data_IF_309399102556
#
_entry.id   IF_309399102556
#
_cell.length_a   1.000
_cell.length_b   1.000
_cell.length_c   1.000
_cell.angle_alpha   90.00
_cell.angle_beta   90.00
_cell.angle_gamma   90.00
#
_symmetry.space_group_name_H-M   'P 1'
#
loop_
_entity.id
_entity.type
_entity.pdbx_description
1 polymer ?
#
# COMPACT_ATOMS: atom_id res chain seq x y z
N UNK A 1 17.90 -13.59 -32.25
CA UNK A 1 16.49 -14.29 -31.64
C UNK A 1 16.50 -14.29 -30.09
N UNK A 2 17.20 -15.38 -30.03
CA UNK A 2 17.54 -16.09 -28.66
C UNK A 2 18.32 -14.60 -27.47
N UNK A 3 19.09 -13.55 -27.95
CA UNK A 3 19.50 -12.77 -27.13
C UNK A 3 18.64 -11.66 -26.81
N UNK A 4 17.50 -11.56 -27.79
CA UNK A 4 16.50 -10.92 -28.22
C UNK A 4 15.13 -11.11 -26.76
N UNK A 5 15.08 -12.41 -27.31
CA UNK A 5 13.89 -13.51 -25.94
C UNK A 5 15.00 -12.87 -24.52
N UNK A 6 15.96 -13.21 -24.12
CA UNK A 6 16.75 -13.33 -22.74
C UNK A 6 16.56 -11.61 -22.62
N UNK A 7 16.60 -10.61 -23.18
CA UNK A 7 17.10 -9.05 -22.54
C UNK A 7 15.11 -9.12 -22.45
N UNK A 8 14.39 -9.77 -23.62
CA UNK A 8 12.80 -9.25 -22.97
C UNK A 8 12.13 -10.04 -21.97
N UNK A 9 12.74 -11.44 -21.76
CA UNK A 9 12.96 -11.96 -20.48
C UNK A 9 13.42 -11.35 -18.83
N UNK A 10 14.42 -10.35 -19.25
CA UNK A 10 15.09 -9.77 -17.84
C UNK A 10 14.36 -8.27 -17.73
N UNK A 11 13.82 -8.13 -18.97
CA UNK A 11 13.07 -6.88 -18.66
C UNK A 11 12.13 -6.86 -17.97
N UNK A 12 11.04 -7.86 -18.58
CA UNK A 12 9.79 -8.35 -18.06
C UNK A 12 9.50 -8.86 -16.64
N UNK A 13 11.10 -9.18 -15.83
CA UNK A 13 11.26 -9.40 -14.21
C UNK A 13 11.22 -7.96 -13.73
N UNK A 14 11.14 -6.35 -14.08
CA UNK A 14 11.60 -5.44 -13.53
C UNK A 14 10.07 -4.67 -13.38
N UNK A 15 9.33 -5.18 -14.12
CA UNK A 15 8.18 -4.21 -13.45
C UNK A 15 6.83 -5.05 -12.60
N UNK A 16 6.84 -5.81 -11.75
CA UNK A 16 6.03 -5.81 -11.29
C UNK A 16 5.53 -4.72 -9.69
N UNK A 17 5.48 -3.72 -10.21
CA UNK A 17 4.89 -2.51 -9.28
C UNK A 17 3.72 -3.33 -8.29
N UNK A 18 3.98 -3.73 -7.07
CA UNK A 18 3.07 -3.91 -5.84
C UNK A 18 2.76 -2.99 -4.97
N UNK A 19 1.74 -2.04 -5.25
CA UNK A 19 0.87 -1.07 -4.56
C UNK A 19 1.56 0.07 -4.59
N UNK A 20 1.78 0.89 -4.24
CA UNK A 20 1.68 2.61 -3.75
C UNK A 20 3.02 3.09 -3.41
N UNK A 21 4.21 2.21 -3.18
CA UNK A 21 5.18 2.30 -2.20
C UNK A 21 6.25 3.54 -3.04
N UNK A 22 6.32 4.23 -1.70
CA UNK A 22 7.64 5.53 -2.34
C UNK A 22 6.85 6.50 -3.00
N UNK A 23 5.47 6.72 -3.23
CA UNK A 23 4.98 7.18 -3.69
C UNK A 23 4.67 8.57 -2.55
N UNK A 24 5.36 10.02 -2.75
CA UNK A 24 5.32 10.85 -1.23
C UNK A 24 4.08 11.22 -1.18
N UNK A 25 3.93 11.88 -0.11
CA UNK A 25 3.00 12.18 0.89
C UNK A 25 2.78 11.49 2.42
N UNK A 26 1.27 12.51 2.54
CA UNK A 26 1.09 12.19 3.95
C UNK A 26 -0.30 11.66 3.59
N UNK A 27 -0.97 10.53 4.28
CA UNK A 27 -2.44 10.06 3.70
C UNK A 27 -2.57 9.26 4.61
N UNK A 28 -2.91 8.45 5.10
CA UNK A 28 -3.32 7.41 6.35
C UNK A 28 -2.91 8.93 7.85
N UNK A 29 -2.10 9.16 8.10
CA UNK A 29 -2.08 10.29 8.74
C UNK A 29 -2.87 11.94 8.89
N UNK A 30 -3.19 12.27 7.57
CA UNK A 30 -4.53 13.04 7.54
C UNK A 30 -5.73 12.16 7.78
N UNK A 31 -5.84 11.56 8.00
CA UNK A 31 -7.21 11.00 7.92
C UNK A 31 -8.12 10.91 9.39
N UNK A 32 -9.25 10.98 9.64
CA UNK A 32 -9.82 10.80 10.73
C UNK A 32 -11.18 10.09 10.51
N UNK A 33 -10.99 8.68 11.54
CA UNK A 33 -10.59 8.16 11.93
C UNK A 33 -9.14 7.30 11.27
N UNK A 34 -7.74 7.58 11.70
CA UNK A 34 -6.98 7.73 11.12
C UNK A 34 -6.54 5.98 10.37
N UNK A 35 -7.06 4.94 10.99
CA UNK A 35 -6.99 3.66 10.59
C UNK A 35 -8.19 3.20 11.15
N UNK A 36 -8.49 1.83 9.94
CA UNK A 36 -9.47 1.07 10.36
C UNK A 36 -9.59 -0.48 10.48
N UNK A 37 -9.54 -1.00 12.03
CA UNK A 37 -9.48 -2.37 11.70
C UNK A 37 -9.73 -3.58 10.97
N UNK A 38 -10.61 -3.20 10.25
CA UNK A 38 -11.36 -4.34 9.40
C UNK A 38 -11.30 -3.70 8.15
N UNK A 39 -11.58 -4.50 7.00
CA UNK A 39 -11.82 -3.52 5.79
C UNK A 39 -13.42 -2.47 5.53
N UNK A 40 -12.84 -2.06 5.25
CA UNK A 40 -13.82 -0.65 5.27
C UNK A 40 -13.40 0.09 3.93
N UNK A 41 -14.26 -0.27 2.94
CA UNK A 41 -14.36 0.35 1.67
C UNK A 41 -14.03 1.56 1.46
N UNK A 42 -14.67 2.50 2.81
CA UNK A 42 -15.12 3.80 2.62
C UNK A 42 -13.50 4.52 3.28
N UNK A 43 -12.38 3.33 4.27
CA UNK A 43 -11.10 3.84 4.37
C UNK A 43 -9.92 3.93 3.51
N UNK A 44 -10.37 5.18 2.90
CA UNK A 44 -9.41 5.78 1.63
C UNK A 44 -8.98 7.30 1.41
N UNK A 45 -7.98 7.06 1.17
CA UNK A 45 -7.38 8.85 0.39
C UNK A 45 -7.08 8.66 -1.15
N UNK A 46 -7.45 10.14 -2.08
CA UNK A 46 -6.98 10.10 -3.19
C UNK A 46 -5.68 10.13 -3.48
N UNK A 47 -5.66 9.00 -4.20
CA UNK A 47 -4.16 9.20 -4.55
C UNK A 47 -4.06 9.07 -5.98
N UNK A 48 -2.91 9.69 -6.78
CA UNK A 48 -2.72 9.66 -8.40
C UNK A 48 -4.02 10.21 -9.34
N UNK A 49 -4.85 11.52 -8.47
CA UNK A 49 -6.08 11.98 -9.39
C UNK A 49 -7.07 11.10 -8.67
N UNK A 50 -7.44 10.18 -9.55
CA UNK A 50 -8.75 9.55 -9.39
C UNK A 50 -8.81 8.17 -8.72
N UNK A 51 -7.53 7.72 -8.21
CA UNK A 51 -7.08 6.39 -7.57
C UNK A 51 -7.87 6.67 -6.13
N UNK A 52 -7.80 5.66 -5.55
CA UNK A 52 -7.76 5.61 -3.71
C UNK A 52 -6.69 4.65 -3.63
N UNK A 53 -6.22 5.02 -2.28
CA UNK A 53 -5.35 3.97 -1.50
C UNK A 53 -6.26 3.92 0.02
N UNK A 54 -6.12 2.57 0.59
CA UNK A 54 -6.81 2.32 1.92
C UNK A 54 -5.69 2.85 3.02
N UNK A 55 -6.58 2.93 4.09
CA UNK A 55 -6.09 2.96 5.62
C UNK A 55 -6.58 2.00 6.28
N UNK A 56 -7.28 0.94 5.73
CA UNK A 56 -8.10 -0.18 6.46
C UNK A 56 -6.87 -1.57 6.64
N UNK A 57 -6.71 -2.51 7.68
CA UNK A 57 -5.74 -3.73 7.70
C UNK A 57 -5.82 -4.32 6.44
N UNK A 58 -7.04 -4.13 6.04
CA UNK A 58 -7.26 -5.44 4.94
C UNK A 58 -6.27 -4.98 3.67
N UNK A 59 -6.13 -3.87 3.35
CA UNK A 59 -5.18 -3.27 2.20
C UNK A 59 -3.96 -4.06 1.84
N UNK A 60 -3.32 -4.24 3.24
CA UNK A 60 -2.05 -4.84 3.63
C UNK A 60 -2.14 -6.60 2.99
N UNK A 61 -2.32 -6.80 1.61
CA UNK A 61 -1.90 -8.53 1.55
C UNK A 61 -0.81 -8.77 1.31
N UNK A 62 0.10 -8.32 1.37
CA UNK A 62 1.77 -9.00 0.98
C UNK A 62 2.49 -8.88 0.29
N UNK A 63 2.67 -10.05 -0.34
CA UNK A 63 3.50 -10.18 -1.62
C UNK A 63 1.98 -10.43 -2.91
N UNK A 64 0.86 -10.57 -2.58
CA UNK A 64 -0.18 -10.75 -3.09
C UNK A 64 -1.11 -9.47 -3.67
N UNK A 65 -0.47 -8.42 -3.23
CA UNK A 65 -1.26 -7.05 -3.96
C UNK A 65 -1.35 -6.34 -2.55
N UNK A 66 -1.38 -4.86 -2.58
CA UNK A 66 -1.23 -3.98 -1.39
C UNK A 66 -1.50 -2.38 -1.94
N UNK A 67 -2.98 -2.25 -1.58
CA UNK A 67 -3.82 -1.54 -2.11
C UNK A 67 -3.66 -0.16 -0.95
N UNK A 68 -2.40 -0.12 -0.04
CA UNK A 68 -2.62 0.40 1.37
C UNK A 68 -1.71 2.11 0.22
N UNK A 69 -2.26 2.81 0.78
CA UNK A 69 -1.94 4.06 1.34
C UNK A 69 -0.09 4.20 2.24
N UNK A 70 0.92 5.08 1.22
CA UNK A 70 2.63 5.02 1.18
C UNK A 70 2.57 4.76 2.92
N UNK A 71 1.76 5.65 3.32
CA UNK A 71 2.42 6.15 4.68
C UNK A 71 1.43 4.69 6.09
N UNK A 72 0.76 4.17 5.52
CA UNK A 72 -0.06 3.13 6.10
C UNK A 72 1.08 2.19 6.94
N UNK A 73 1.94 1.56 6.49
CA UNK A 73 3.03 0.85 7.51
C UNK A 73 3.08 1.65 8.61
N UNK A 74 3.92 2.59 8.32
CA UNK A 74 4.48 3.23 9.57
C UNK A 74 3.25 4.15 10.61
N UNK A 75 2.04 4.49 9.85
CA UNK A 75 0.63 4.94 10.86
C UNK A 75 0.02 4.39 11.05
N UNK A 76 -0.35 3.00 10.79
CA UNK A 76 -1.24 2.02 10.89
C UNK A 76 -0.95 0.77 11.08
N UNK A 77 0.39 0.23 10.61
CA UNK A 77 0.72 -1.09 10.98
C UNK A 77 1.45 -1.37 12.00
N UNK A 78 2.52 -0.25 12.32
CA UNK A 78 3.71 0.17 13.28
C UNK A 78 3.86 1.04 13.88
N UNK A 79 2.48 1.89 14.54
CA UNK A 79 2.32 2.94 15.32
C UNK A 79 2.52 2.84 16.60
N UNK A 80 2.97 2.87 17.72
CA UNK A 80 3.07 2.63 19.07
C UNK A 80 1.90 1.82 19.68
N UNK A 81 0.23 2.32 19.05
CA UNK A 81 -0.98 1.83 19.05
C UNK A 81 -1.40 1.00 18.75
N UNK A 82 -0.83 0.26 17.75
CA UNK A 82 -0.87 -1.21 16.99
C UNK A 82 -0.21 -1.99 17.45
N UNK A 83 0.86 -1.75 18.36
CA UNK A 83 2.54 -2.62 19.01
C UNK A 83 1.70 -2.71 20.61
N UNK A 84 0.65 -2.16 21.16
CA UNK A 84 0.48 -2.35 22.57
C UNK A 84 -0.14 -3.62 22.46
N UNK A 85 -0.15 -4.68 23.32
CA UNK A 85 -0.95 -5.91 23.57
C UNK A 85 -2.16 -5.69 24.48
N UNK A 86 -3.36 -5.05 23.78
CA UNK A 86 -4.55 -5.60 24.35
C UNK A 86 -5.81 -4.52 24.16
N UNK A 87 -6.31 -4.51 22.63
CA UNK A 87 -7.61 -4.09 22.80
C UNK A 87 -8.39 -5.08 21.53
#
# INVERSE_FOLDING_TARGET
MIILLLLLLWLGRITVGIGFHDIPGIYCGKRSPTCCPNRDDQCTMAILGNHLCYCDMFCDRGEYGNDCCPDFKAVCRYSQRTLAPGQ
#
